data_IF_379438605766
#
_entry.id   IF_379438605766
#
_cell.length_a   1.000
_cell.length_b   1.000
_cell.length_c   1.000
_cell.angle_alpha   90.00
_cell.angle_beta   90.00
_cell.angle_gamma   90.00
#
_symmetry.space_group_name_H-M   'P 1'
#
loop_
_entity.id
_entity.type
_entity.pdbx_description
1 polymer ?
#
# COMPACT_ATOMS: atom_id res chain seq x y z
N UNK A 1 -52.19 4.33 33.01
CA UNK A 1 -50.99 5.49 32.23
C UNK A 1 -52.01 5.40 30.74
N UNK A 2 -52.81 4.24 30.81
CA UNK A 2 -52.92 3.76 28.99
C UNK A 2 -54.04 4.57 28.66
N UNK A 3 -54.67 5.21 29.72
CA UNK A 3 -56.02 5.64 29.74
C UNK A 3 -56.05 7.08 29.32
N UNK A 4 -54.95 7.94 28.94
CA UNK A 4 -54.65 9.30 28.67
C UNK A 4 -54.49 9.09 27.33
N UNK A 5 -53.22 8.17 26.56
CA UNK A 5 -53.25 7.92 24.98
C UNK A 5 -54.27 8.19 24.26
N UNK A 6 -55.80 7.46 24.39
CA UNK A 6 -56.36 7.42 23.54
C UNK A 6 -57.44 8.82 23.16
N UNK A 7 -57.03 9.87 23.77
CA UNK A 7 -57.60 11.31 23.88
C UNK A 7 -56.70 12.50 23.09
N UNK A 8 -55.56 11.53 22.52
CA UNK A 8 -54.96 12.19 21.83
C UNK A 8 -55.45 12.58 19.71
N UNK A 9 -55.65 13.62 19.10
CA UNK A 9 -56.15 13.84 18.34
C UNK A 9 -55.32 12.81 17.08
N UNK A 10 -55.40 12.42 16.40
CA UNK A 10 -54.71 11.87 14.76
C UNK A 10 -53.47 12.30 14.71
N UNK A 11 -52.98 13.36 14.67
CA UNK A 11 -51.62 14.22 14.89
C UNK A 11 -50.52 13.67 15.41
N UNK A 12 -51.42 13.87 16.69
CA UNK A 12 -50.57 14.55 18.60
C UNK A 12 -50.21 12.24 18.52
N UNK A 13 -51.31 11.96 17.94
CA UNK A 13 -50.50 9.80 18.34
C UNK A 13 -49.66 9.92 17.17
N UNK A 14 -49.74 10.52 16.07
CA UNK A 14 -48.71 10.41 14.90
C UNK A 14 -47.31 10.77 15.54
N UNK A 15 -47.54 11.70 16.11
CA UNK A 15 -45.98 12.62 16.48
C UNK A 15 -45.10 11.79 17.66
N UNK A 16 -45.97 11.04 18.28
CA UNK A 16 -46.02 10.40 19.67
C UNK A 16 -45.02 9.07 19.07
N UNK A 17 -45.95 8.35 17.63
CA UNK A 17 -45.16 7.16 17.16
C UNK A 17 -43.78 7.57 16.84
N UNK A 18 -43.56 8.89 16.20
CA UNK A 18 -42.81 9.54 15.03
C UNK A 18 -41.61 9.87 15.97
N UNK A 19 -41.82 10.02 17.35
CA UNK A 19 -40.63 9.90 17.88
C UNK A 19 -39.39 9.21 18.26
N UNK A 20 -39.79 8.12 18.82
CA UNK A 20 -38.97 6.50 19.08
C UNK A 20 -38.36 6.29 17.67
N UNK A 21 -38.98 6.42 16.65
CA UNK A 21 -38.26 6.45 14.99
C UNK A 21 -37.20 7.33 14.83
N UNK A 22 -37.42 8.84 15.33
CA UNK A 22 -36.64 9.89 14.84
C UNK A 22 -35.86 9.60 16.00
N UNK A 23 -36.01 9.51 16.85
CA UNK A 23 -34.91 9.28 18.40
C UNK A 23 -33.62 7.80 17.78
N UNK A 24 -34.40 6.85 17.02
CA UNK A 24 -33.32 5.81 16.03
C UNK A 24 -32.59 6.55 15.73
N UNK A 25 -33.14 6.99 14.71
CA UNK A 25 -32.53 7.71 13.08
C UNK A 25 -31.06 8.56 14.09
N UNK A 26 -31.84 9.47 15.19
CA UNK A 26 -31.07 10.68 15.51
C UNK A 26 -29.74 10.10 16.09
N UNK A 27 -29.73 8.30 16.86
CA UNK A 27 -28.73 7.60 17.49
C UNK A 27 -28.40 6.54 16.02
N UNK A 28 -28.73 6.50 15.17
CA UNK A 28 -28.03 5.89 14.59
C UNK A 28 -27.17 6.71 13.54
N UNK A 29 -27.04 8.25 13.21
CA UNK A 29 -26.49 9.15 12.40
C UNK A 29 -25.47 9.36 13.69
N UNK A 30 -25.47 9.40 15.31
CA UNK A 30 -23.85 9.63 15.67
C UNK A 30 -23.45 8.52 16.06
N UNK A 31 -24.23 7.26 16.07
CA UNK A 31 -23.42 6.30 16.59
C UNK A 31 -22.17 5.82 15.94
N UNK A 32 -20.93 4.90 16.61
CA UNK A 32 -19.55 4.63 15.91
C UNK A 32 -20.30 3.44 14.96
N UNK A 33 -19.79 3.71 13.39
CA UNK A 33 -19.99 2.14 12.63
C UNK A 33 -18.83 1.34 12.63
N UNK A 34 -19.22 0.02 12.59
CA UNK A 34 -17.90 -1.28 12.83
C UNK A 34 -17.25 -1.01 11.72
N UNK A 35 -16.96 -0.08 10.87
CA UNK A 35 -16.60 0.16 9.60
C UNK A 35 -14.61 0.74 9.56
N UNK A 36 -13.90 0.50 8.80
CA UNK A 36 -12.95 1.18 8.75
C UNK A 36 -12.45 2.10 7.30
N UNK A 37 -12.30 2.87 7.18
CA UNK A 37 -11.88 3.54 5.66
C UNK A 37 -10.52 3.58 5.34
N UNK A 38 -10.29 3.33 4.30
CA UNK A 38 -8.97 3.46 3.95
C UNK A 38 -8.67 4.07 2.41
N UNK A 39 -7.36 4.98 2.34
CA UNK A 39 -7.16 5.81 1.17
C UNK A 39 -5.65 6.06 0.71
N UNK A 40 -5.49 6.73 -0.08
CA UNK A 40 -4.54 6.27 -1.29
C UNK A 40 -3.26 6.75 0.07
N UNK A 41 -2.23 6.49 0.42
CA UNK A 41 -1.07 7.23 1.14
C UNK A 41 -0.13 7.59 0.80
N UNK A 42 1.44 7.77 1.41
CA UNK A 42 2.59 8.80 0.99
C UNK A 42 2.81 7.26 0.27
N UNK A 43 3.95 7.84 -0.57
CA UNK A 43 5.00 7.17 -1.55
C UNK A 43 6.19 7.59 -1.09
N UNK A 44 7.10 6.66 -1.40
CA UNK A 44 8.77 7.35 -0.94
C UNK A 44 9.77 5.92 -1.89
N UNK A 45 10.42 7.03 -2.28
CA UNK A 45 11.42 6.78 -3.49
C UNK A 45 12.94 5.76 -2.29
N UNK A 46 12.90 4.54 -2.75
CA UNK A 46 13.84 3.50 -2.24
C UNK A 46 15.34 4.31 -2.34
N UNK A 47 15.32 4.92 -3.57
CA UNK A 47 16.51 5.26 -4.56
C UNK A 47 17.24 6.40 -3.76
N UNK A 48 16.23 7.15 -2.91
CA UNK A 48 16.23 8.56 -2.95
C UNK A 48 16.61 8.57 -0.97
N UNK A 49 16.11 9.66 -0.52
CA UNK A 49 16.35 10.67 0.54
C UNK A 49 14.80 10.16 1.52
N UNK A 50 14.89 9.27 2.63
CA UNK A 50 13.89 9.87 3.50
C UNK A 50 14.20 10.99 4.78
N UNK A 51 13.69 11.70 5.26
CA UNK A 51 14.08 12.55 6.19
C UNK A 51 15.37 12.92 6.79
N UNK A 52 15.94 13.36 5.32
CA UNK A 52 17.27 13.65 5.14
C UNK A 52 18.14 11.80 5.37
N UNK A 53 17.89 10.79 5.36
CA UNK A 53 18.46 9.98 5.15
C UNK A 53 18.53 8.80 4.10
N UNK A 54 19.51 8.59 3.33
CA UNK A 54 19.55 7.52 2.30
C UNK A 54 18.41 6.73 2.86
N UNK A 55 17.69 6.29 1.65
CA UNK A 55 16.55 4.99 2.38
C UNK A 55 17.64 3.46 2.00
N UNK A 56 18.14 3.69 1.23
CA UNK A 56 19.31 2.22 1.02
C UNK A 56 20.91 2.94 1.06
N UNK A 57 21.24 2.40 2.16
CA UNK A 57 22.94 2.66 2.38
C UNK A 57 23.10 1.01 2.29
N UNK A 58 24.44 0.84 1.17
CA UNK A 58 25.10 0.03 1.25
C UNK A 58 26.74 0.50 1.27
N UNK A 59 27.54 -0.43 2.40
CA UNK A 59 28.63 -0.29 2.66
C UNK A 59 29.62 -1.89 2.07
N UNK A 60 31.09 -1.56 2.25
CA UNK A 60 31.64 -2.65 1.93
C UNK A 60 31.97 -3.48 0.36
N UNK A 61 30.86 -2.37 -0.65
CA UNK A 61 31.39 -3.04 -1.97
C UNK A 61 30.94 -1.62 -2.45
N UNK A 62 31.43 -0.92 -3.88
CA UNK A 62 31.52 0.05 -4.80
C UNK A 62 29.72 -0.07 -5.24
N UNK A 63 29.11 0.99 -4.91
CA UNK A 63 28.06 1.15 -5.43
C UNK A 63 27.87 2.28 -6.72
N UNK A 64 26.72 2.48 -7.16
CA UNK A 64 26.46 3.10 -8.44
C UNK A 64 25.72 4.26 -8.10
N UNK A 65 26.04 5.38 -8.67
CA UNK A 65 24.93 6.77 -8.59
C UNK A 65 23.53 5.80 -9.65
N UNK A 66 22.74 6.15 -9.17
CA UNK A 66 21.12 6.03 -9.85
C UNK A 66 20.44 7.43 -9.86
N UNK A 67 19.43 7.24 -11.33
CA UNK A 67 18.69 8.43 -11.66
C UNK A 67 17.69 7.44 -11.64
N UNK A 68 16.05 8.28 -11.59
CA UNK A 68 15.08 7.64 -11.78
C UNK A 68 14.94 7.68 -10.29
N UNK A 69 13.46 6.99 -10.00
CA UNK A 69 12.69 6.41 -8.69
C UNK A 69 12.23 5.89 -8.91
N UNK A 70 12.11 4.54 -7.83
CA UNK A 70 12.03 3.70 -7.60
C UNK A 70 10.83 3.80 -5.97
N UNK A 71 9.55 4.18 -6.05
CA UNK A 71 8.83 4.44 -5.22
C UNK A 71 7.53 3.28 -4.62
N UNK A 72 8.50 3.44 -3.77
CA UNK A 72 7.18 2.38 -2.69
C UNK A 72 5.85 3.00 -2.82
N UNK A 73 4.62 2.13 -2.14
CA UNK A 73 3.17 2.89 -2.02
C UNK A 73 2.71 2.38 -1.04
N UNK A 74 2.33 3.56 0.28
CA UNK A 74 1.26 2.69 1.25
C UNK A 74 -0.07 3.25 0.92
N UNK A 75 -0.81 2.32 2.13
CA UNK A 75 -2.77 3.03 2.15
C UNK A 75 -2.58 3.81 3.55
N UNK A 76 -3.26 4.71 4.04
CA UNK A 76 -3.79 5.36 5.29
C UNK A 76 -5.00 4.47 5.87
N UNK A 77 -5.31 3.86 6.65
CA UNK A 77 -6.58 3.07 6.96
C UNK A 77 -6.61 3.88 8.82
N UNK A 78 -8.11 4.41 8.94
CA UNK A 78 -8.80 4.00 10.03
C UNK A 78 -8.11 2.93 11.18
N UNK A 79 -7.40 3.46 12.25
CA UNK A 79 -6.80 2.31 13.42
C UNK A 79 -8.41 1.65 13.69
N UNK A 80 -8.49 0.70 14.52
CA UNK A 80 -9.51 -0.17 15.64
C UNK A 80 -10.27 0.60 16.26
N UNK A 81 -9.32 1.87 16.96
CA UNK A 81 -10.35 2.08 18.02
C UNK A 81 -10.64 3.73 17.19
N UNK A 82 -10.79 4.01 16.01
CA UNK A 82 -11.09 5.58 15.37
C UNK A 82 -12.84 5.20 15.40
N UNK A 83 -13.67 6.19 15.44
CA UNK A 83 -14.89 6.23 14.87
C UNK A 83 -15.26 7.10 13.51
N UNK A 84 -16.14 5.85 12.84
CA UNK A 84 -16.42 6.34 11.76
C UNK A 84 -17.51 6.40 11.86
N UNK A 85 -18.53 7.50 11.06
CA UNK A 85 -19.50 7.69 11.11
C UNK A 85 -20.29 7.76 10.04
N UNK A 86 -21.80 7.90 9.81
CA UNK A 86 -22.76 7.73 8.73
C UNK A 86 -22.45 8.47 7.65
N UNK A 87 -21.92 9.61 7.97
CA UNK A 87 -21.26 10.39 6.76
C UNK A 87 -20.38 9.78 6.02
N UNK A 88 -18.99 9.35 6.71
CA UNK A 88 -17.71 9.00 6.14
C UNK A 88 -17.93 7.38 5.25
N UNK A 89 -19.03 7.01 5.59
CA UNK A 89 -19.16 5.75 5.45
C UNK A 89 -20.15 6.25 3.57
N UNK A 90 -20.71 7.05 3.74
CA UNK A 90 -21.83 7.55 2.89
C UNK A 90 -20.93 8.26 1.50
N UNK A 91 -20.32 9.57 1.93
CA UNK A 91 -18.80 10.28 1.58
C UNK A 91 -18.17 9.02 0.49
N UNK A 92 -17.32 8.12 1.66
CA UNK A 92 -16.79 6.78 1.11
C UNK A 92 -17.57 5.88 -0.46
N UNK A 93 -18.84 6.02 -0.21
CA UNK A 93 -19.76 4.97 -1.51
C UNK A 93 -19.49 5.93 -2.76
N UNK A 94 -19.15 6.98 -2.67
CA UNK A 94 -19.27 7.90 -3.41
C UNK A 94 -17.99 8.25 -4.01
N UNK A 95 -16.46 7.73 -3.67
CA UNK A 95 -15.34 8.54 -3.88
C UNK A 95 -14.36 7.16 -4.30
N UNK A 96 -13.96 7.48 -5.51
CA UNK A 96 -12.98 6.54 -5.84
C UNK A 96 -11.60 6.32 -5.18
N UNK A 97 -11.30 7.48 -4.37
CA UNK A 97 -9.56 7.66 -3.70
C UNK A 97 -10.05 6.73 -2.00
N UNK A 98 -11.19 6.59 -1.66
CA UNK A 98 -12.26 5.95 -0.28
C UNK A 98 -12.48 4.59 -0.75
N UNK A 99 -11.57 3.46 0.41
CA UNK A 99 -12.48 1.98 0.57
C UNK A 99 -12.89 1.68 1.68
N UNK A 100 -14.54 2.05 2.07
CA UNK A 100 -14.94 1.57 3.03
C UNK A 100 -15.04 -0.03 3.35
N UNK A 101 -14.26 -0.57 4.26
CA UNK A 101 -14.32 -2.20 4.42
C UNK A 101 -14.75 -2.23 6.25
N UNK A 102 -15.74 -3.44 6.02
CA UNK A 102 -16.20 -4.19 7.19
C UNK A 102 -14.51 -3.95 8.55
N UNK A 103 -14.69 -3.65 9.48
CA UNK A 103 -13.70 -3.11 10.47
C UNK A 103 -12.66 -4.68 10.58
N UNK A 104 -13.99 -5.56 10.64
CA UNK A 104 -13.27 -7.10 11.21
C UNK A 104 -12.77 -7.64 9.80
N UNK A 105 -12.81 -7.57 8.92
CA UNK A 105 -12.58 -8.13 7.91
C UNK A 105 -10.55 -7.18 7.22
N UNK A 106 -10.63 -6.37 8.39
CA UNK A 106 -9.11 -5.51 8.09
C UNK A 106 -8.01 -5.75 9.26
N UNK A 107 -8.92 -5.71 10.36
CA UNK A 107 -8.42 -6.09 11.55
C UNK A 107 -8.79 -7.30 11.98
N UNK A 108 -8.52 -8.82 11.98
CA UNK A 108 -9.41 -10.12 12.19
C UNK A 108 -9.02 -10.45 13.61
N UNK A 109 -8.03 -9.98 13.97
CA UNK A 109 -6.70 -10.67 15.18
C UNK A 109 -7.19 -9.40 16.56
N UNK A 110 -8.30 -8.38 16.19
CA UNK A 110 -8.46 -7.78 17.40
C UNK A 110 -7.19 -6.84 18.42
N UNK A 111 -6.34 -6.69 17.41
CA UNK A 111 -5.06 -6.42 17.98
C UNK A 111 -5.68 -4.69 18.42
N UNK A 112 -4.70 -3.72 19.61
CA UNK A 112 -4.65 -2.82 19.76
C UNK A 112 -4.42 -2.13 18.70
N UNK A 113 -4.06 -0.58 18.84
CA UNK A 113 -3.39 -0.11 18.07
C UNK A 113 -2.11 -0.08 18.20
N UNK A 114 -1.48 0.02 19.00
CA UNK A 114 -0.01 0.08 19.56
C UNK A 114 0.54 -1.71 19.09
N UNK A 115 -0.58 -2.51 19.56
CA UNK A 115 -0.14 -3.99 19.04
C UNK A 115 0.22 -4.12 17.16
N UNK A 116 -0.88 -3.74 16.75
CA UNK A 116 -0.75 -3.31 15.13
C UNK A 116 0.50 -2.76 14.87
N UNK A 117 0.75 -1.52 15.61
CA UNK A 117 2.23 -0.93 14.83
C UNK A 117 3.37 -1.55 14.99
N UNK A 118 3.72 -1.99 16.55
CA UNK A 118 4.30 -2.66 17.04
C UNK A 118 4.69 -4.33 16.01
N UNK A 119 3.72 -4.73 15.21
CA UNK A 119 3.49 -6.24 14.65
C UNK A 119 4.14 -5.31 13.28
N UNK A 120 3.58 -4.46 12.59
CA UNK A 120 4.39 -3.37 10.97
C UNK A 120 5.34 -3.37 11.14
N UNK A 121 6.03 -2.82 12.01
CA UNK A 121 7.55 -2.13 12.52
C UNK A 121 8.02 -4.11 12.27
N UNK A 122 8.02 -5.20 13.14
CA UNK A 122 8.72 -5.96 12.97
C UNK A 122 8.79 -6.84 11.52
N UNK A 123 7.33 -6.97 11.00
CA UNK A 123 7.13 -7.40 9.37
C UNK A 123 8.19 -6.22 8.56
N UNK A 124 7.80 -4.97 8.84
CA UNK A 124 8.76 -4.29 8.15
C UNK A 124 10.28 -4.76 8.15
N UNK A 125 10.91 -4.80 9.25
CA UNK A 125 12.54 -5.34 9.35
C UNK A 125 12.64 -6.93 8.88
N UNK A 126 11.25 -7.89 8.89
CA UNK A 126 11.42 -8.97 8.15
C UNK A 126 11.51 -9.00 6.67
N UNK A 127 10.79 -7.93 6.15
CA UNK A 127 9.85 -7.76 4.61
C UNK A 127 11.81 -7.10 4.37
N UNK A 128 12.67 -6.02 4.83
CA UNK A 128 13.76 -5.88 4.67
C UNK A 128 14.60 -6.73 4.49
N UNK A 129 15.21 -8.00 5.14
CA UNK A 129 15.95 -8.50 5.48
C UNK A 129 15.71 -10.04 4.47
N UNK A 130 14.39 -10.32 3.94
CA UNK A 130 14.06 -10.83 2.81
C UNK A 130 14.43 -10.05 1.39
N UNK A 131 13.95 -8.73 1.12
CA UNK A 131 14.59 -8.00 -0.06
C UNK A 131 15.84 -8.23 -0.30
N UNK A 132 16.96 -8.10 1.08
CA UNK A 132 18.29 -8.13 1.10
C UNK A 132 18.92 -9.08 0.70
N UNK A 133 18.61 -10.33 0.95
CA UNK A 133 18.78 -11.49 1.12
C UNK A 133 18.56 -11.97 -0.34
N UNK A 134 16.77 -11.66 -1.25
CA UNK A 134 16.68 -12.02 -2.22
C UNK A 134 17.48 -11.06 -3.52
N UNK A 135 18.10 -9.40 -2.97
CA UNK A 135 18.46 -9.22 -3.87
C UNK A 135 19.80 -9.42 -4.18
N UNK A 136 20.75 -9.89 -2.92
CA UNK A 136 22.17 -9.76 -2.94
C UNK A 136 22.08 -11.55 -3.65
N UNK A 137 20.72 -12.43 -3.30
CA UNK A 137 21.09 -13.96 -4.00
C UNK A 137 20.63 -13.85 -5.52
N UNK A 138 20.01 -13.01 -5.96
CA UNK A 138 19.79 -12.59 -7.61
C UNK A 138 20.69 -12.47 -8.19
N UNK A 139 21.69 -11.35 -7.30
CA UNK A 139 23.27 -10.98 -8.27
C UNK A 139 24.20 -11.76 -7.65
N UNK A 140 24.16 -13.34 -6.89
CA UNK A 140 24.95 -14.21 -6.85
C UNK A 140 26.15 -13.60 -5.87
N UNK A 141 25.40 -12.56 -5.32
CA UNK A 141 27.00 -12.05 -4.54
C UNK A 141 26.79 -12.66 -2.91
N UNK A 142 27.71 -12.88 -2.28
CA UNK A 142 28.07 -13.25 -0.68
C UNK A 142 26.85 -12.35 0.11
N UNK A 143 26.30 -12.95 0.75
CA UNK A 143 25.55 -12.09 2.14
C UNK A 143 26.41 -10.79 3.17
N UNK A 144 27.63 -11.66 3.59
CA UNK A 144 28.73 -11.03 3.75
C UNK A 144 29.83 -10.05 3.35
N UNK A 145 29.38 -9.44 1.59
CA UNK A 145 30.56 -8.77 0.87
C UNK A 145 29.44 -7.81 0.96
N UNK A 146 28.74 -7.31 1.38
CA UNK A 146 27.92 -6.40 1.31
C UNK A 146 26.87 -5.72 2.50
N UNK A 147 27.17 -4.82 3.49
CA UNK A 147 26.56 -3.86 4.72
C UNK A 147 25.15 -3.37 3.91
N UNK A 148 24.13 -3.95 3.48
CA UNK A 148 22.79 -3.12 3.56
C UNK A 148 22.28 -3.05 4.54
N UNK A 149 21.98 -1.51 4.51
CA UNK A 149 20.74 -0.69 5.63
C UNK A 149 19.91 -0.20 4.64
N UNK A 150 18.62 -0.08 5.61
CA UNK A 150 16.84 -0.11 4.69
C UNK A 150 16.63 0.50 5.81
N UNK A 151 16.20 2.04 5.76
CA UNK A 151 15.44 3.11 6.73
C UNK A 151 14.85 3.51 5.95
N UNK A 152 13.28 3.72 6.45
CA UNK A 152 12.22 4.59 6.00
C UNK A 152 11.50 4.31 7.66
N UNK A 153 11.18 5.87 8.01
CA UNK A 153 10.45 6.24 9.29
C UNK A 153 8.69 6.19 8.49
N UNK A 154 7.77 5.82 9.54
CA UNK A 154 6.43 6.15 9.50
C UNK A 154 5.75 4.59 8.35
N UNK A 155 6.44 3.90 7.44
CA UNK A 155 6.11 3.22 6.84
C UNK A 155 5.76 1.33 7.39
N UNK A 156 4.70 1.46 7.51
CA UNK A 156 4.86 -0.35 7.85
C UNK A 156 4.15 -1.00 7.03
N UNK A 157 4.48 -2.60 7.37
CA UNK A 157 3.62 -3.71 6.65
C UNK A 157 4.65 -4.31 5.75
N UNK A 158 4.96 -5.13 4.91
CA UNK A 158 6.09 -6.05 4.76
C UNK A 158 5.77 -5.64 3.07
N UNK A 159 4.37 -5.00 2.15
CA UNK A 159 4.43 -4.38 1.17
C UNK A 159 5.53 -3.67 -0.35
N UNK A 160 6.38 -3.25 1.08
CA UNK A 160 7.75 -2.66 0.26
C UNK A 160 9.00 -3.24 -0.08
N UNK A 161 8.93 -4.92 0.19
CA UNK A 161 10.11 -5.66 -0.42
C UNK A 161 10.28 -5.92 -1.26
N UNK A 162 9.89 -6.09 -2.38
CA UNK A 162 9.95 -6.08 -4.27
C UNK A 162 10.47 -4.64 -4.24
N UNK A 163 10.22 -3.36 -4.01
CA UNK A 163 10.96 -2.15 -4.31
C UNK A 163 12.24 -2.25 -3.67
N UNK A 164 12.62 -2.36 -2.33
CA UNK A 164 13.89 -2.38 -1.85
C UNK A 164 14.75 -3.50 -2.31
N UNK A 165 14.33 -4.68 -2.82
CA UNK A 165 14.76 -5.82 -3.86
C UNK A 165 15.48 -5.40 -4.61
N UNK A 166 14.46 -4.03 -5.22
CA UNK A 166 14.75 -3.34 -6.90
C UNK A 166 15.95 -2.73 -7.02
N UNK A 167 16.04 -1.79 -5.52
CA UNK A 167 16.55 -0.96 -5.05
C UNK A 167 18.04 -1.24 -4.66
N UNK A 168 18.31 -2.31 -4.55
CA UNK A 168 19.22 -3.23 -4.34
C UNK A 168 20.36 -3.42 -5.32
N UNK A 169 19.52 -4.02 -6.07
CA UNK A 169 19.70 -4.58 -7.39
C UNK A 169 20.24 -3.48 -8.52
N UNK A 170 19.80 -2.21 -7.91
CA UNK A 170 19.55 -1.08 -9.07
C UNK A 170 21.21 -0.47 -8.51
N UNK A 171 21.18 -0.48 -7.35
CA UNK A 171 22.72 0.62 -6.76
C UNK A 171 23.94 -0.56 -7.06
N UNK A 172 23.35 -1.75 -7.13
CA UNK A 172 24.80 -2.83 -7.56
C UNK A 172 25.14 -3.22 -8.31
N UNK A 173 24.14 -3.10 -9.57
CA UNK A 173 24.07 -3.70 -10.65
C UNK A 173 23.78 -3.23 -11.88
N UNK A 174 22.42 -2.35 -11.18
CA UNK A 174 21.68 -1.04 -12.21
C UNK A 174 20.89 -2.33 -13.27
N UNK A 175 21.37 -1.98 -14.65
CA UNK A 175 20.13 -2.78 -15.64
C UNK A 175 21.71 -4.12 -16.13
N UNK A 176 22.15 -4.08 -15.30
CA UNK A 176 23.48 -4.90 -15.72
C UNK A 176 24.41 -5.08 -17.10
N UNK A 177 24.40 -3.33 -17.92
CA UNK A 177 24.84 -3.08 -18.96
C UNK A 177 25.21 -1.70 -18.63
N UNK A 178 25.19 -1.60 -17.24
CA UNK A 178 25.47 -0.02 -16.82
C UNK A 178 24.95 1.26 -17.08
N UNK A 179 23.61 1.13 -17.24
CA UNK A 179 22.98 1.45 -16.82
C UNK A 179 22.06 1.50 -15.20
N UNK A 180 21.08 2.57 -15.47
CA UNK A 180 19.99 2.43 -14.59
C UNK A 180 18.78 1.74 -14.63
N UNK A 181 18.41 0.47 -13.93
CA UNK A 181 17.17 -0.46 -13.51
C UNK A 181 15.96 0.51 -14.00
N UNK A 182 15.74 1.72 -13.92
CA UNK A 182 14.66 2.56 -13.75
C UNK A 182 14.59 3.80 -15.67
N UNK A 183 15.65 3.39 -15.80
CA UNK A 183 15.84 3.89 -16.95
C UNK A 183 15.85 5.57 -16.84
N UNK A 184 15.73 6.59 -15.98
CA UNK A 184 15.52 7.80 -15.86
C UNK A 184 13.94 7.84 -15.28
N UNK A 185 13.28 6.81 -15.44
CA UNK A 185 12.06 7.18 -14.96
C UNK A 185 11.31 6.99 -13.31
N UNK A 186 10.00 7.51 -13.36
CA UNK A 186 9.54 7.21 -11.86
C UNK A 186 8.60 6.11 -11.93
N UNK A 187 9.23 4.93 -10.83
CA UNK A 187 8.34 3.73 -11.22
C UNK A 187 7.94 3.86 -9.83
N UNK A 188 7.07 3.26 -9.79
CA UNK A 188 6.19 2.86 -8.38
C UNK A 188 5.67 0.66 -8.30
N UNK A 189 5.37 0.73 -7.43
CA UNK A 189 4.70 -0.81 -6.95
C UNK A 189 4.48 -0.87 -5.56
N UNK A 190 4.07 -2.43 -5.40
CA UNK A 190 4.22 -2.70 -4.42
C UNK A 190 4.83 -4.55 -4.51
N UNK A 191 4.49 -4.72 -3.43
CA UNK A 191 4.67 -6.71 -3.31
C UNK A 191 5.26 -6.72 -2.31
N UNK A 192 4.95 -7.93 -1.33
CA UNK A 192 6.29 -8.60 -0.51
C UNK A 192 7.33 -9.83 -1.22
N UNK A 193 8.20 -9.95 -0.92
CA UNK A 193 9.42 -10.57 -1.19
C UNK A 193 9.97 -11.69 -0.56
N UNK A 194 9.86 -12.60 -0.84
CA UNK A 194 10.66 -14.14 0.11
C UNK A 194 12.00 -14.10 -0.38
N UNK A 195 12.96 -14.57 0.52
CA UNK A 195 14.16 -14.82 0.87
C UNK A 195 14.83 -15.56 -0.77
N UNK A 196 14.29 -16.15 -1.61
CA UNK A 196 14.46 -16.91 -3.11
C UNK A 196 14.53 -15.95 -4.02
N UNK A 197 12.88 -14.42 -3.55
CA UNK A 197 13.07 -13.77 -4.53
C UNK A 197 11.28 -13.85 -5.32
N UNK A 198 10.80 -14.47 -4.36
CA UNK A 198 9.07 -14.30 -5.02
C UNK A 198 8.01 -13.93 -4.83
N UNK A 199 7.25 -13.06 -5.28
CA UNK A 199 6.66 -12.05 -5.10
C UNK A 199 5.32 -12.34 -4.69
N UNK A 200 5.16 -12.09 -3.66
CA UNK A 200 3.35 -11.98 -2.64
C UNK A 200 2.60 -11.30 -3.15
N UNK A 201 1.23 -11.74 -2.03
CA UNK A 201 0.03 -11.14 -2.67
C UNK A 201 0.37 -9.31 -1.48
N UNK A 202 -0.51 -8.55 -2.23
CA UNK A 202 -0.48 -7.46 -1.37
C UNK A 202 -1.85 -6.84 -1.18
N UNK A 203 -2.41 -6.24 -0.15
CA UNK A 203 -3.85 -5.34 0.22
C UNK A 203 -4.09 -3.84 -0.77
N UNK A 204 -4.84 -3.25 -0.81
CA UNK A 204 -4.91 -1.93 -1.18
C UNK A 204 -4.78 -1.53 -2.88
N UNK A 205 -4.24 -2.20 -3.69
CA UNK A 205 -4.13 -2.08 -4.60
C UNK A 205 -4.51 -1.17 -5.54
N UNK A 206 -5.64 -1.10 -6.13
CA UNK A 206 -6.20 0.21 -6.38
C UNK A 206 -5.66 1.65 -5.22
N UNK A 207 -6.12 1.76 -4.25
CA UNK A 207 -5.43 2.67 -3.73
C UNK A 207 -4.25 2.92 -3.98
N UNK A 208 -3.45 2.09 -4.21
CA UNK A 208 -1.86 2.45 -3.85
C UNK A 208 -1.37 2.78 -5.38
N UNK A 209 -2.38 2.41 -6.50
CA UNK A 209 -2.08 2.98 -8.18
C UNK A 209 -2.43 4.02 -7.87
N UNK A 210 -3.47 4.39 -7.03
CA UNK A 210 -3.75 6.32 -7.31
C UNK A 210 -2.57 7.31 -6.10
N UNK A 211 -2.09 6.49 -5.25
CA UNK A 211 -1.04 7.05 -4.76
C UNK A 211 0.25 7.06 -5.80
N UNK A 212 0.37 6.58 -5.98
CA UNK A 212 1.61 6.05 -7.16
C UNK A 212 0.90 7.33 -8.59
N UNK A 213 -0.09 7.49 -8.71
CA UNK A 213 -0.60 8.54 -9.98
C UNK A 213 -0.21 9.52 -9.59
N UNK A 214 -0.91 10.11 -8.57
CA UNK A 214 -0.73 11.42 -7.53
C UNK A 214 0.92 11.97 -7.49
N UNK A 215 2.01 11.17 -7.65
CA UNK A 215 3.19 11.30 -6.95
C UNK A 215 3.97 10.72 -8.51
N UNK A 216 3.33 11.09 -10.07
CA UNK A 216 4.11 10.92 -10.92
C UNK A 216 4.15 9.50 -11.66
N UNK A 217 4.41 8.48 -10.91
CA UNK A 217 4.68 7.12 -11.45
C UNK A 217 3.38 7.10 -12.72
N UNK A 218 4.89 6.65 -14.04
CA UNK A 218 4.01 6.37 -15.35
C UNK A 218 4.06 4.80 -15.25
N UNK A 219 4.85 4.51 -14.47
CA UNK A 219 4.62 2.11 -14.60
C UNK A 219 4.41 2.01 -12.98
N UNK A 220 3.52 0.85 -12.83
CA UNK A 220 3.90 0.42 -11.34
C UNK A 220 3.47 -1.61 -11.41
N UNK A 221 4.36 -1.47 -10.85
CA UNK A 221 4.95 -3.31 -10.68
C UNK A 221 3.68 -3.42 -10.04
N UNK A 222 3.50 -4.72 -10.11
CA UNK A 222 1.92 -4.95 -9.30
C UNK A 222 1.90 -6.81 -9.30
N UNK A 223 2.02 -7.13 -8.03
CA UNK A 223 1.79 -8.72 -7.82
C UNK A 223 1.01 -9.56 -8.90
N UNK A 224 1.21 -10.49 -9.45
CA UNK A 224 0.07 -10.67 -10.93
C UNK A 224 -1.02 -11.36 -10.25
N UNK A 225 -1.70 -11.68 -9.43
CA UNK A 225 -2.20 -12.07 -8.67
C UNK A 225 -3.35 -11.15 -8.21
N UNK A 226 -3.12 -9.35 -8.09
CA UNK A 226 -3.35 -8.59 -7.82
C UNK A 226 -3.80 -7.58 -8.95
N UNK A 227 -3.43 -8.09 -10.25
CA UNK A 227 -3.86 -7.24 -12.02
C UNK A 227 -5.44 -6.61 -11.78
N UNK A 228 -6.11 -7.66 -11.45
CA UNK A 228 -7.85 -7.25 -11.47
C UNK A 228 -7.99 -6.36 -10.33
N UNK A 229 -7.44 -6.11 -9.70
CA UNK A 229 -8.15 -4.67 -8.55
C UNK A 229 -6.73 -4.11 -8.79
N UNK A 230 -5.84 -4.01 -9.20
CA UNK A 230 -4.76 -3.00 -9.82
C UNK A 230 -5.93 -2.12 -11.02
N UNK A 231 -6.30 -2.62 -11.92
CA UNK A 231 -6.71 -2.41 -12.95
C UNK A 231 -8.25 -1.36 -12.63
N UNK A 232 -8.91 -1.79 -11.44
CA UNK A 232 -10.06 -0.62 -11.24
C UNK A 232 -9.91 0.34 -11.12
N UNK A 233 -8.70 1.18 -10.38
CA UNK A 233 -9.36 2.34 -10.27
C UNK A 233 -7.63 2.97 -11.18
N UNK A 234 -7.00 2.67 -12.17
CA UNK A 234 -5.98 2.50 -12.91
C UNK A 234 -6.05 4.53 -13.18
N UNK A 235 -5.02 5.20 -12.18
CA UNK A 235 -4.40 6.58 -13.29
C UNK A 235 -4.27 6.64 -14.75
N UNK A 236 -5.00 7.11 -15.51
CA UNK A 236 -4.89 7.07 -16.57
C UNK A 236 -3.03 7.10 -17.30
N UNK A 237 -2.60 6.60 -18.39
CA UNK A 237 -1.53 6.74 -18.52
C UNK A 237 -0.71 5.92 -17.74
N UNK A 238 -0.86 4.92 -16.51
CA UNK A 238 -0.07 4.34 -16.06
C UNK A 238 -0.02 3.13 -16.69
N UNK A 239 1.48 2.36 -16.48
CA UNK A 239 1.47 0.55 -17.22
C UNK A 239 1.34 -0.04 -15.93
N UNK A 240 0.69 -0.68 -15.92
CA UNK A 240 0.22 -1.45 -15.01
C UNK A 240 1.70 -2.99 -15.57
N UNK A 241 2.59 -4.15 -14.96
CA UNK A 241 3.48 -4.63 -14.90
C UNK A 241 3.18 -5.64 -14.30
N UNK A 242 2.53 -6.60 -14.41
CA UNK A 242 3.07 -8.06 -13.67
C UNK A 242 4.01 -8.72 -12.96
N UNK A 243 3.99 -9.25 -12.16
CA UNK A 243 5.28 -9.56 -11.34
C UNK A 243 4.83 -10.65 -10.66
N UNK A 244 5.80 -11.77 -10.32
CA UNK A 244 6.01 -12.94 -9.82
C UNK A 244 7.11 -13.65 -9.11
N UNK A 245 8.10 -12.67 -9.34
CA UNK A 245 9.67 -13.01 -8.99
C UNK A 245 10.12 -11.58 -9.13
N UNK A 246 11.69 -11.40 -8.26
CA UNK A 246 12.17 -10.46 -8.14
C UNK A 246 13.29 -10.26 -9.84
N UNK A 247 13.34 -11.57 -10.38
CA UNK A 247 14.05 -11.66 -11.26
C UNK A 247 13.34 -11.32 -12.78
N UNK A 248 11.84 -11.74 -12.57
CA UNK A 248 10.84 -10.93 -13.73
C UNK A 248 10.89 -9.38 -13.47
N UNK A 249 10.80 -8.88 -12.45
CA UNK A 249 10.91 -7.60 -11.79
C UNK A 249 11.72 -6.66 -12.95
N UNK A 250 12.86 -7.12 -12.24
CA UNK A 250 14.28 -7.07 -13.13
C UNK A 250 14.38 -6.92 -14.48
N UNK A 251 13.73 -8.32 -15.38
CA UNK A 251 13.86 -8.18 -16.64
C UNK A 251 12.61 -7.53 -17.38
N UNK A 252 11.63 -7.50 -16.72
CA UNK A 252 10.58 -6.30 -17.21
C UNK A 252 11.01 -4.68 -17.32
N UNK A 253 12.34 -4.52 -16.72
CA UNK A 253 12.41 -2.99 -16.17
C UNK A 253 13.40 -3.22 -17.63
N UNK A 254 14.62 -3.83 -17.65
CA UNK A 254 15.08 -4.05 -18.24
C UNK A 254 14.72 -4.02 -19.95
N UNK A 255 13.66 -4.59 -20.00
CA UNK A 255 13.18 -4.87 -21.68
C UNK A 255 12.17 -3.21 -21.70
N UNK A 256 11.41 -2.55 -20.63
CA UNK A 256 11.13 -1.42 -20.46
C UNK A 256 12.08 -0.54 -21.20
N UNK A 257 13.30 -0.44 -20.40
CA UNK A 257 14.36 0.95 -20.79
C UNK A 257 14.70 0.84 -22.56
N UNK A 258 15.03 -0.62 -22.67
CA UNK A 258 15.60 -1.21 -24.08
C UNK A 258 14.43 -0.96 -24.77
N UNK A 259 13.12 -0.73 -24.81
CA UNK A 259 11.36 -0.56 -25.63
C UNK A 259 11.55 -1.70 -25.93
N UNK A 260 11.57 -2.73 -25.56
CA UNK A 260 10.91 -4.55 -26.17
C UNK A 260 9.98 -4.34 -25.29
N UNK A 261 9.45 -5.89 -25.50
CA UNK A 261 7.73 -6.31 -25.27
C UNK A 261 7.88 -6.47 -23.34
N UNK A 262 7.44 -5.44 -22.82
CA UNK A 262 6.81 -5.84 -21.25
C UNK A 262 5.70 -6.08 -21.17
N UNK A 263 5.16 -6.77 -20.16
CA UNK A 263 3.69 -7.70 -19.77
C UNK A 263 3.39 -6.87 -19.39
N UNK A 264 1.73 -6.39 -19.88
CA UNK A 264 0.57 -6.33 -19.01
C UNK A 264 -0.10 -6.76 -18.22
N UNK A 265 -0.67 -5.90 -17.37
CA UNK A 265 -2.24 -6.46 -17.08
C UNK A 265 -2.91 -6.07 -18.51
#
# INVERSE_FOLDING_TARGET
MLSRLSRLPRPGFLALCALPIAALFAVVGVAPLPYAVAQPGMTADVLGTDKGRQVITIGGTPTRTTEGQLRMTTIEATGPSADVDLGDVVDGWFRADRAVLPREAVYPSGESDKEIEKHNVQDMVQSQNSATTAALGYLGKDPASADVRLHLADVGGPSAGLLFALGIVDKLDGDGSGGDLTGGRTIAGTGTITDDGDVGPVGGVSLKTQAAGRDGATVFLVPKAECRDARAELPGGMRLIPVTTLKGAVSALRSLEQGGDVPGC
#
